data_IF_545660419539
#
_entry.id   IF_545660419539
#
_cell.length_a   1.000
_cell.length_b   1.000
_cell.length_c   1.000
_cell.angle_alpha   90.00
_cell.angle_beta   90.00
_cell.angle_gamma   90.00
#
_symmetry.space_group_name_H-M   'P 1'
#
loop_
_entity.id
_entity.type
_entity.pdbx_description
1 polymer ?
#
# COMPACT_ATOMS: atom_id res chain seq x y z
N UNK A 1 -41.47 0.23 53.45
CA UNK A 1 -42.83 0.06 52.77
C UNK A 1 -43.01 1.23 51.51
N UNK A 2 -43.32 0.94 50.94
CA UNK A 2 -44.55 1.23 50.37
C UNK A 2 -45.25 2.23 49.71
N UNK A 3 -45.39 2.66 48.80
CA UNK A 3 -45.50 2.18 47.66
C UNK A 3 -45.67 3.61 46.17
N UNK A 4 -45.27 3.08 45.16
CA UNK A 4 -45.30 3.87 44.19
C UNK A 4 -46.72 4.38 43.93
N UNK A 5 -46.08 5.95 42.71
CA UNK A 5 -47.80 6.07 42.11
C UNK A 5 -46.88 6.42 40.59
N UNK A 6 -47.08 5.91 39.39
CA UNK A 6 -46.81 5.59 37.89
C UNK A 6 -48.33 6.29 37.56
N UNK A 7 -48.65 7.62 36.58
CA UNK A 7 -49.02 7.57 35.36
C UNK A 7 -49.56 8.61 35.08
N UNK A 8 -48.99 8.76 33.57
CA UNK A 8 -49.27 10.02 32.91
C UNK A 8 -49.17 11.49 33.08
N UNK A 9 -48.53 12.17 32.28
CA UNK A 9 -48.78 13.23 31.30
C UNK A 9 -48.32 13.29 30.05
N UNK A 10 -49.17 13.27 28.87
CA UNK A 10 -48.89 13.96 27.92
C UNK A 10 -48.93 15.09 27.28
N UNK A 11 -48.15 15.51 26.29
CA UNK A 11 -48.59 17.05 25.24
C UNK A 11 -47.70 18.09 25.55
N UNK A 12 -47.64 18.82 24.49
CA UNK A 12 -47.28 20.52 24.34
C UNK A 12 -46.00 20.94 25.05
N UNK A 13 -45.08 21.18 23.66
CA UNK A 13 -44.82 22.31 23.60
C UNK A 13 -43.92 22.33 22.55
N UNK A 14 -44.43 22.96 20.80
CA UNK A 14 -44.35 23.91 20.57
C UNK A 14 -42.83 24.04 19.89
N UNK A 15 -43.05 23.91 18.26
CA UNK A 15 -42.35 24.34 17.49
C UNK A 15 -41.63 25.63 17.62
N UNK A 16 -40.82 26.14 16.91
CA UNK A 16 -39.73 27.63 16.74
C UNK A 16 -38.93 27.18 15.95
N UNK A 17 -39.52 28.04 14.45
CA UNK A 17 -39.16 27.80 13.37
C UNK A 17 -38.01 29.22 13.55
N UNK A 18 -36.80 28.87 13.83
CA UNK A 18 -35.79 30.13 13.52
C UNK A 18 -35.28 30.12 11.78
N UNK A 19 -35.20 30.66 11.57
CA UNK A 19 -34.65 30.95 9.85
C UNK A 19 -33.04 31.11 9.86
N UNK A 20 -32.49 30.22 9.17
CA UNK A 20 -31.20 30.33 8.73
C UNK A 20 -30.98 31.04 7.84
N UNK A 21 -30.42 31.91 7.55
CA UNK A 21 -30.31 32.88 6.85
C UNK A 21 -29.06 31.94 5.59
N UNK A 22 -28.68 31.84 4.50
CA UNK A 22 -27.72 30.95 3.54
C UNK A 22 -26.20 31.78 3.57
N UNK A 23 -25.49 31.45 4.14
CA UNK A 23 -24.42 31.84 4.16
C UNK A 23 -23.70 31.63 2.43
N UNK A 24 -23.07 32.79 2.25
CA UNK A 24 -22.94 32.55 0.46
C UNK A 24 -21.71 31.96 0.23
N UNK A 25 -21.72 30.72 -0.57
CA UNK A 25 -20.71 29.85 -1.18
C UNK A 25 -19.66 31.13 -1.79
N UNK A 26 -18.48 31.25 -1.64
CA UNK A 26 -17.11 31.88 -1.80
C UNK A 26 -16.96 30.85 -3.01
N UNK A 27 -16.83 31.35 -4.09
CA UNK A 27 -16.49 30.58 -5.68
C UNK A 27 -15.26 30.49 -6.06
N UNK A 28 -14.25 29.61 -5.71
CA UNK A 28 -13.45 29.81 -6.26
C UNK A 28 -13.19 30.09 -7.80
N UNK A 29 -12.96 31.02 -8.53
CA UNK A 29 -13.12 30.61 -10.07
C UNK A 29 -11.83 30.27 -10.43
N UNK A 30 -12.09 29.45 -11.78
CA UNK A 30 -11.14 27.92 -12.18
C UNK A 30 -10.42 29.44 -13.29
N UNK A 31 -9.19 28.78 -13.05
CA UNK A 31 -8.01 29.63 -14.57
C UNK A 31 -8.45 30.43 -15.34
N UNK A 32 -7.34 31.41 -15.39
CA UNK A 32 -6.84 31.72 -16.51
C UNK A 32 -5.07 31.53 -16.82
N UNK A 33 -5.16 30.32 -18.06
CA UNK A 33 -4.31 30.14 -18.62
C UNK A 33 -3.19 31.04 -19.94
N UNK A 34 -2.22 31.83 -19.68
CA UNK A 34 -2.13 32.89 -20.72
C UNK A 34 -1.27 32.32 -22.09
N UNK A 35 -1.61 32.66 -22.89
CA UNK A 35 -1.24 31.90 -24.20
C UNK A 35 0.14 32.99 -24.26
N UNK A 36 1.14 32.51 -24.46
CA UNK A 36 2.61 32.92 -25.43
C UNK A 36 2.89 31.96 -26.79
N UNK A 37 2.58 32.72 -27.92
CA UNK A 37 2.76 32.44 -29.08
C UNK A 37 4.29 32.67 -29.82
N UNK A 38 5.46 31.89 -29.24
CA UNK A 38 6.47 31.93 -30.36
C UNK A 38 6.30 30.85 -31.71
N UNK A 39 6.61 31.50 -32.67
CA UNK A 39 7.09 31.23 -34.27
C UNK A 39 8.43 31.36 -34.38
N UNK A 40 9.18 30.11 -34.75
CA UNK A 40 10.39 30.17 -35.54
C UNK A 40 10.19 29.01 -36.86
N UNK A 41 10.67 29.67 -37.86
CA UNK A 41 10.59 28.71 -39.46
C UNK A 41 11.46 27.62 -39.26
N UNK A 42 11.11 26.78 -40.31
CA UNK A 42 11.67 25.38 -40.97
C UNK A 42 13.24 26.22 -41.94
N UNK A 43 14.54 25.03 -41.79
CA UNK A 43 14.96 24.98 -42.58
C UNK A 43 15.75 23.25 -43.12
N UNK A 44 15.61 23.11 -44.14
CA UNK A 44 15.76 21.86 -44.78
C UNK A 44 16.80 21.76 -45.51
N UNK A 45 17.90 20.78 -45.59
CA UNK A 45 18.91 20.90 -46.78
C UNK A 45 19.84 19.62 -46.87
N UNK A 46 19.83 19.32 -47.91
CA UNK A 46 20.32 17.94 -48.81
C UNK A 46 21.26 16.81 -48.54
N UNK A 47 21.13 15.43 -49.04
CA UNK A 47 22.11 14.65 -49.29
C UNK A 47 23.54 15.46 -49.92
N UNK A 48 24.61 14.60 -49.70
CA UNK A 48 25.59 14.16 -50.94
C UNK A 48 25.96 12.91 -50.84
N UNK A 49 26.15 12.33 -51.92
CA UNK A 49 26.37 10.75 -51.85
C UNK A 49 27.69 10.79 -52.71
N UNK A 50 28.24 9.17 -52.14
CA UNK A 50 28.93 8.21 -53.34
C UNK A 50 30.36 8.67 -53.50
N UNK A 51 31.38 7.64 -54.09
CA UNK A 51 31.42 6.02 -54.09
C UNK A 51 32.42 6.03 -53.06
N UNK A 52 33.12 4.44 -53.33
CA UNK A 52 33.26 2.93 -53.60
C UNK A 52 33.76 1.62 -52.79
N UNK A 53 33.90 1.26 -53.51
CA UNK A 53 33.40 0.19 -54.49
C UNK A 53 33.78 -1.30 -54.16
N UNK A 54 33.69 -2.59 -55.13
CA UNK A 54 33.87 -3.81 -55.77
C UNK A 54 35.05 -5.04 -54.04
N UNK A 55 34.95 -6.65 -53.87
CA UNK A 55 33.89 -7.22 -54.63
C UNK A 55 34.93 -8.95 -54.05
N UNK A 56 34.08 -9.32 -52.82
CA UNK A 56 34.02 -10.80 -53.16
C UNK A 56 35.58 -11.65 -52.91
N UNK A 57 36.48 -12.46 -52.62
CA UNK A 57 36.96 -13.05 -52.61
C UNK A 57 36.29 -14.33 -51.33
N UNK A 58 36.15 -15.89 -51.33
CA UNK A 58 35.90 -16.50 -50.48
C UNK A 58 37.16 -17.74 -50.23
N UNK A 59 37.07 -17.63 -48.43
CA UNK A 59 37.57 -18.89 -48.26
C UNK A 59 37.18 -19.58 -46.83
N UNK A 60 36.60 -20.97 -46.88
CA UNK A 60 36.23 -21.51 -46.05
C UNK A 60 36.92 -21.98 -44.71
N UNK A 61 36.27 -21.67 -43.30
CA UNK A 61 37.13 -22.43 -41.60
C UNK A 61 35.73 -22.02 -40.88
N UNK A 62 35.16 -23.26 -40.33
CA UNK A 62 34.26 -23.38 -39.12
C UNK A 62 34.81 -22.73 -38.02
N UNK A 63 34.56 -22.07 -37.29
CA UNK A 63 34.77 -21.92 -35.95
C UNK A 63 33.37 -22.00 -35.47
N UNK A 64 33.11 -22.16 -33.57
CA UNK A 64 32.02 -22.45 -33.11
C UNK A 64 31.11 -21.13 -32.29
N UNK A 65 29.79 -21.52 -32.63
CA UNK A 65 28.64 -20.46 -32.28
C UNK A 65 29.02 -20.21 -31.02
N UNK A 66 28.63 -19.04 -30.61
CA UNK A 66 28.47 -18.61 -28.70
C UNK A 66 27.07 -19.22 -28.80
N UNK A 67 26.98 -19.50 -27.65
CA UNK A 67 25.54 -20.06 -26.80
C UNK A 67 25.18 -18.62 -26.37
N UNK A 68 24.08 -18.16 -26.98
CA UNK A 68 23.29 -17.35 -26.28
C UNK A 68 22.81 -17.71 -24.67
N UNK A 69 22.98 -17.91 -23.57
CA UNK A 69 22.39 -17.82 -22.10
C UNK A 69 21.21 -16.73 -22.09
N UNK A 70 20.41 -16.76 -22.46
CA UNK A 70 18.90 -16.31 -21.94
C UNK A 70 19.03 -16.86 -20.74
N UNK A 71 18.64 -16.20 -19.50
CA UNK A 71 18.40 -16.62 -18.36
C UNK A 71 16.68 -17.23 -18.25
N UNK A 72 16.59 -18.63 -18.63
CA UNK A 72 15.42 -19.11 -18.13
C UNK A 72 14.90 -18.67 -17.10
N UNK A 73 13.89 -18.42 -16.89
CA UNK A 73 13.25 -17.88 -15.30
C UNK A 73 13.05 -19.11 -14.45
N UNK A 74 13.81 -19.52 -13.42
CA UNK A 74 13.34 -20.65 -12.47
C UNK A 74 12.50 -20.34 -11.27
N UNK A 75 11.08 -21.33 -12.26
CA UNK A 75 9.57 -21.17 -11.72
C UNK A 75 9.91 -21.77 -10.81
N UNK A 76 9.90 -21.02 -9.17
CA UNK A 76 9.90 -22.19 -7.96
C UNK A 76 8.74 -22.70 -7.86
N UNK A 77 8.27 -24.42 -8.42
CA UNK A 77 7.41 -24.96 -7.80
C UNK A 77 7.75 -25.52 -6.84
N UNK A 78 8.41 -25.39 -5.87
CA UNK A 78 8.40 -25.89 -4.79
C UNK A 78 7.85 -24.74 -3.40
N UNK A 79 7.42 -25.70 -2.96
CA UNK A 79 7.11 -24.97 -1.34
C UNK A 79 8.30 -24.23 -0.46
N UNK A 80 8.13 -23.43 -0.66
CA UNK A 80 9.65 -22.07 0.62
C UNK A 80 9.24 -22.60 1.80
N UNK A 81 9.98 -22.74 2.56
CA UNK A 81 9.87 -23.34 3.82
C UNK A 81 10.41 -21.92 5.25
N UNK A 82 10.04 -21.92 5.87
CA UNK A 82 10.92 -21.36 6.98
C UNK A 82 9.96 -19.90 6.89
N UNK A 83 11.20 -19.19 7.31
CA UNK A 83 10.37 -17.06 6.84
C UNK A 83 10.08 -17.24 5.75
N UNK A 84 10.64 -17.19 4.79
CA UNK A 84 10.63 -17.21 3.25
C UNK A 84 9.17 -18.08 2.67
N UNK A 85 9.07 -18.70 3.48
CA UNK A 85 7.45 -19.33 2.92
C UNK A 85 5.93 -18.36 3.44
N UNK A 86 6.65 -18.09 5.02
CA UNK A 86 5.37 -17.19 5.63
C UNK A 86 5.53 -15.51 4.48
N UNK A 87 6.78 -15.04 3.86
CA UNK A 87 6.79 -13.99 3.29
C UNK A 87 6.18 -14.13 1.72
N UNK A 88 6.48 -15.11 0.95
CA UNK A 88 5.96 -15.61 -0.02
C UNK A 88 4.93 -16.90 -0.38
N UNK A 89 4.12 -16.63 0.75
CA UNK A 89 2.67 -17.57 0.92
C UNK A 89 2.24 -17.97 -0.18
N UNK A 90 2.31 -17.45 -1.61
CA UNK A 90 1.36 -18.00 -2.78
C UNK A 90 2.72 -18.38 -4.17
N UNK A 91 2.35 -19.84 -4.18
CA UNK A 91 3.71 -20.44 -4.93
C UNK A 91 3.07 -19.92 -6.30
N UNK A 92 4.16 -20.29 -7.18
CA UNK A 92 4.25 -19.85 -9.03
C UNK A 92 4.48 -18.22 -9.29
N UNK A 93 4.83 -17.69 -8.65
CA UNK A 93 5.13 -15.97 -9.11
C UNK A 93 6.32 -16.19 -10.19
N UNK A 94 6.17 -14.94 -11.30
CA UNK A 94 6.80 -15.00 -12.24
C UNK A 94 8.39 -14.58 -11.76
N UNK A 95 8.20 -13.36 -10.97
CA UNK A 95 9.19 -12.26 -10.78
C UNK A 95 8.99 -11.88 -9.12
N UNK A 96 10.17 -11.98 -8.44
CA UNK A 96 10.30 -11.66 -6.97
C UNK A 96 11.80 -10.88 -6.28
N UNK A 97 10.99 -10.14 -5.05
CA UNK A 97 12.57 -9.58 -4.67
C UNK A 97 11.84 -9.82 -3.35
N UNK A 98 13.62 -9.83 -2.26
CA UNK A 98 13.47 -9.79 -0.81
C UNK A 98 14.76 -8.91 -0.36
N UNK A 99 14.66 -8.98 0.59
CA UNK A 99 15.65 -8.43 1.50
C UNK A 99 15.87 -9.25 2.90
N UNK A 100 15.42 -10.33 2.74
CA UNK A 100 15.67 -11.43 3.81
C UNK A 100 16.90 -12.34 3.70
N UNK A 101 17.61 -12.45 4.52
CA UNK A 101 18.98 -12.72 4.40
C UNK A 101 18.71 -14.44 4.55
N UNK A 102 17.49 -15.11 4.76
CA UNK A 102 17.57 -16.00 4.14
C UNK A 102 17.63 -17.05 2.36
N UNK A 103 17.00 -15.68 1.71
CA UNK A 103 17.52 -15.87 0.42
C UNK A 103 18.94 -15.48 0.17
N UNK A 104 19.17 -16.51 -0.99
CA UNK A 104 20.75 -16.02 -1.85
C UNK A 104 20.84 -14.96 -2.57
N UNK A 105 19.54 -14.71 -2.74
CA UNK A 105 19.53 -13.92 -3.79
C UNK A 105 18.83 -12.44 -3.09
N UNK A 106 19.08 -12.16 -2.32
CA UNK A 106 18.81 -10.89 -1.44
C UNK A 106 19.36 -9.71 -1.42
N UNK A 107 18.04 -9.17 -1.60
CA UNK A 107 18.88 -7.26 -1.69
C UNK A 107 19.60 -6.89 -0.57
N UNK A 108 20.16 -5.83 -0.32
CA UNK A 108 20.40 -5.35 0.60
C UNK A 108 19.17 -3.92 0.93
N UNK A 109 19.01 -4.41 2.37
CA UNK A 109 18.08 -3.37 3.19
C UNK A 109 18.47 -1.89 3.25
N UNK A 110 18.31 -1.27 2.36
CA UNK A 110 18.81 0.12 1.48
C UNK A 110 18.04 0.82 0.68
N UNK A 111 17.45 1.95 1.17
CA UNK A 111 16.85 3.11 0.21
C UNK A 111 17.22 2.48 -1.25
N UNK A 112 18.74 2.49 -1.97
CA UNK A 112 18.70 1.96 -3.09
C UNK A 112 18.05 0.84 -3.74
N UNK A 113 17.41 -0.11 -2.67
CA UNK A 113 16.61 -0.83 -2.78
C UNK A 113 15.15 -0.54 -3.14
N UNK A 114 14.67 -0.11 -1.73
CA UNK A 114 12.92 0.79 -2.21
C UNK A 114 12.63 1.81 -3.08
N UNK A 115 13.62 2.51 -3.67
CA UNK A 115 13.85 3.37 -4.33
C UNK A 115 12.66 4.21 -4.05
N UNK A 116 13.01 5.18 -2.81
CA UNK A 116 11.83 5.64 -2.24
C UNK A 116 11.29 7.29 -2.75
N UNK A 117 10.30 7.51 -2.84
CA UNK A 117 9.45 8.97 -3.28
C UNK A 117 8.45 9.46 -2.91
N UNK A 118 8.50 10.62 -3.33
CA UNK A 118 6.89 11.15 -2.07
C UNK A 118 7.41 11.31 -0.47
N UNK A 119 8.85 11.12 0.03
CA UNK A 119 9.27 11.10 1.47
C UNK A 119 9.14 12.39 1.93
N UNK A 120 8.51 12.07 3.11
CA UNK A 120 8.09 13.13 4.09
C UNK A 120 9.66 13.92 4.91
N UNK A 121 10.03 14.60 5.16
CA UNK A 121 11.31 14.53 5.02
C UNK A 121 11.49 15.51 6.56
N UNK A 122 10.50 15.21 7.01
CA UNK A 122 10.33 15.95 8.51
C UNK A 122 10.87 14.83 9.87
N UNK A 123 10.06 13.24 9.36
CA UNK A 123 10.18 12.18 9.99
C UNK A 123 10.69 11.15 9.12
N UNK A 124 11.82 10.92 9.20
CA UNK A 124 12.50 9.62 8.34
C UNK A 124 12.76 8.55 9.11
N UNK A 125 12.62 7.34 8.48
CA UNK A 125 13.33 6.11 8.87
C UNK A 125 14.58 5.69 8.67
N UNK A 126 15.26 5.30 9.94
CA UNK A 126 16.60 4.82 10.27
C UNK A 126 16.55 3.48 9.56
N UNK A 127 17.92 2.64 9.29
CA UNK A 127 17.88 1.87 9.39
C UNK A 127 18.92 1.25 11.10
N UNK A 128 18.77 0.43 11.73
CA UNK A 128 18.97 0.03 13.04
C UNK A 128 19.07 -1.19 13.28
N UNK A 129 19.37 -2.09 14.70
CA UNK A 129 19.43 -3.68 14.57
C UNK A 129 17.74 -3.17 15.91
N UNK A 130 17.13 -4.17 15.61
CA UNK A 130 16.00 -4.20 16.55
C UNK A 130 16.24 -4.99 17.66
N UNK A 131 15.68 -5.04 18.76
CA UNK A 131 16.20 -5.50 20.21
C UNK A 131 17.49 -7.13 20.22
N UNK A 132 16.63 -8.02 19.18
CA UNK A 132 17.23 -8.71 19.01
C UNK A 132 18.73 -9.54 18.20
N UNK A 133 19.42 -7.78 17.68
CA UNK A 133 20.16 -7.90 17.14
C UNK A 133 20.11 -7.91 15.33
N UNK A 134 19.13 -8.17 14.88
CA UNK A 134 18.83 -8.01 13.63
C UNK A 134 17.87 -7.02 12.87
N UNK A 135 18.94 -6.49 11.81
CA UNK A 135 18.86 -5.39 10.90
C UNK A 135 17.83 -5.00 10.27
N UNK A 136 16.97 -4.04 11.12
CA UNK A 136 15.98 -3.25 10.28
C UNK A 136 15.85 -2.12 9.76
N UNK A 137 14.54 -1.91 9.22
CA UNK A 137 14.08 0.08 9.37
C UNK A 137 13.34 0.08 10.35
N UNK A 138 13.57 1.09 11.06
CA UNK A 138 13.01 1.59 12.06
C UNK A 138 12.42 3.20 11.67
N UNK A 139 11.24 3.12 12.72
CA UNK A 139 10.18 4.09 12.95
C UNK A 139 10.35 4.46 14.50
N UNK A 140 10.38 5.45 14.69
CA UNK A 140 10.53 6.40 15.85
C UNK A 140 9.41 7.08 16.46
N UNK A 141 8.94 6.61 17.34
CA UNK A 141 7.36 7.58 17.42
C UNK A 141 7.67 8.15 18.94
N UNK A 142 7.49 9.48 18.85
CA UNK A 142 8.08 10.24 20.26
C UNK A 142 6.60 10.01 20.80
N UNK A 143 6.46 10.42 22.20
CA UNK A 143 5.27 10.90 23.04
C UNK A 143 4.54 12.00 22.45
N UNK A 144 3.29 11.62 22.64
CA UNK A 144 2.03 12.53 22.26
C UNK A 144 1.75 12.73 20.88
N UNK A 145 2.55 11.73 19.81
CA UNK A 145 2.60 11.89 18.32
C UNK A 145 1.53 10.95 17.57
N UNK A 146 0.81 11.28 16.78
CA UNK A 146 -0.89 10.81 16.12
C UNK A 146 -1.33 10.89 14.29
N UNK A 147 -0.33 11.69 13.96
CA UNK A 147 -0.76 12.01 12.36
C UNK A 147 0.87 12.85 12.38
N UNK A 148 1.36 12.92 10.96
CA UNK A 148 2.22 13.98 10.31
C UNK A 148 1.78 14.93 10.39
N UNK A 149 0.04 15.55 10.33
CA UNK A 149 -0.26 16.85 10.74
C UNK A 149 -0.50 17.36 12.33
N UNK A 150 0.24 16.48 13.20
CA UNK A 150 0.34 16.75 14.53
C UNK A 150 1.59 17.03 15.11
N UNK A 151 2.38 17.66 16.18
CA UNK A 151 4.04 17.81 16.44
C UNK A 151 3.39 17.67 18.13
N UNK A 152 4.39 16.62 18.38
CA UNK A 152 5.45 16.25 17.71
C UNK A 152 4.72 15.03 16.38
N UNK A 153 5.66 14.99 15.16
CA UNK A 153 5.26 14.05 14.31
C UNK A 153 6.30 13.16 14.60
N UNK A 154 5.61 11.29 14.13
CA UNK A 154 6.46 9.81 14.50
C UNK A 154 6.44 9.51 13.08
N UNK A 155 6.76 8.82 13.58
CA UNK A 155 6.87 7.35 12.25
C UNK A 155 7.79 7.81 11.12
N UNK A 156 7.22 7.44 9.89
CA UNK A 156 7.77 7.21 8.63
C UNK A 156 6.76 7.53 7.09
N UNK A 157 6.89 8.38 6.11
CA UNK A 157 6.24 8.06 4.95
C UNK A 157 6.99 8.25 3.87
N UNK A 158 6.92 7.02 3.17
CA UNK A 158 7.02 7.46 1.61
C UNK A 158 6.62 6.65 0.89
N UNK A 159 6.78 5.99 -0.37
CA UNK A 159 6.06 5.37 -1.31
C UNK A 159 7.34 4.64 -2.04
N UNK A 160 7.40 3.37 -2.69
CA UNK A 160 8.07 2.88 -2.93
C UNK A 160 7.78 1.22 -4.02
N UNK A 161 8.33 1.74 -5.22
CA UNK A 161 7.85 0.89 -6.40
C UNK A 161 9.39 -0.68 -5.90
N UNK A 162 10.33 -0.51 -4.94
CA UNK A 162 11.01 -1.67 -5.06
C UNK A 162 12.01 -1.16 -6.39
N UNK A 163 12.94 -2.64 -6.21
CA UNK A 163 13.86 -2.44 -7.15
C UNK A 163 13.51 -2.97 -8.81
N UNK A 164 14.19 -2.21 -9.15
CA UNK A 164 14.19 -2.02 -11.07
C UNK A 164 13.70 -3.18 -12.01
N UNK A 165 13.89 -4.61 -11.51
CA UNK A 165 14.20 -5.92 -11.47
C UNK A 165 12.63 -6.50 -11.55
N UNK A 166 11.27 -6.13 -10.50
CA UNK A 166 10.20 -6.65 -10.56
C UNK A 166 9.36 -5.17 -10.80
N UNK A 167 8.70 -5.02 -11.79
CA UNK A 167 7.76 -4.24 -12.32
C UNK A 167 6.30 -4.25 -11.48
N UNK A 168 6.05 -4.09 -10.33
CA UNK A 168 4.41 -3.98 -9.60
C UNK A 168 3.36 -3.99 -11.12
N UNK A 169 4.10 -2.43 -12.14
CA UNK A 169 3.10 -2.14 -13.22
C UNK A 169 2.55 -3.34 -14.14
N UNK A 170 3.29 -4.05 -14.49
CA UNK A 170 3.04 -5.85 -15.05
C UNK A 170 1.80 -6.30 -14.30
N UNK A 171 1.71 -6.60 -12.72
CA UNK A 171 1.00 -7.40 -12.09
C UNK A 171 -0.59 -7.14 -12.53
N UNK A 172 -0.81 -8.15 -12.25
CA UNK A 172 -2.42 -8.49 -11.97
C UNK A 172 -2.55 -8.96 -10.72
N UNK A 173 -1.68 -9.77 -10.01
CA UNK A 173 -1.52 -10.32 -8.85
C UNK A 173 -0.09 -10.25 -8.07
N UNK A 174 -0.20 -8.91 -7.34
CA UNK A 174 1.23 -9.38 -6.37
C UNK A 174 0.81 -9.65 -5.11
N UNK A 175 1.97 -10.13 -4.33
CA UNK A 175 2.05 -9.94 -2.84
C UNK A 175 3.18 -9.22 -2.54
N UNK A 176 3.09 -8.58 -1.17
CA UNK A 176 3.77 -7.76 -0.35
C UNK A 176 3.50 -8.30 1.29
N UNK A 177 4.99 -8.48 1.37
CA UNK A 177 5.33 -9.11 3.05
C UNK A 177 6.42 -8.76 3.21
N UNK A 178 6.50 -8.36 5.02
CA UNK A 178 7.94 -8.04 5.92
C UNK A 178 7.34 -8.21 7.26
N UNK A 179 8.42 -8.73 7.85
CA UNK A 179 8.39 -9.00 9.25
C UNK A 179 8.47 -7.61 9.75
N UNK A 180 7.66 -7.59 10.83
CA UNK A 180 7.26 -6.34 11.83
C UNK A 180 7.56 -6.89 13.57
N UNK A 181 8.70 -5.92 14.16
CA UNK A 181 8.46 -6.25 15.40
C UNK A 181 8.20 -4.97 16.31
N UNK A 182 7.35 -5.43 17.81
CA UNK A 182 6.80 -4.37 17.95
C UNK A 182 7.72 -4.75 19.63
N UNK A 183 8.57 -4.09 20.11
CA UNK A 183 9.16 -4.02 21.34
C UNK A 183 8.29 -4.58 22.40
N UNK A 184 8.82 -5.59 23.36
CA UNK A 184 8.42 -6.13 24.66
C UNK A 184 7.85 -4.92 25.61
N UNK A 185 6.65 -5.07 25.36
CA UNK A 185 5.31 -3.86 26.21
C UNK A 185 5.50 -2.77 25.74
N UNK A 186 5.79 -2.13 24.40
CA UNK A 186 5.25 -1.81 22.85
C UNK A 186 3.72 -1.49 23.62
N UNK A 187 3.27 0.04 23.30
CA UNK A 187 2.14 0.43 24.14
C UNK A 187 0.90 0.78 22.44
N UNK A 188 0.48 0.13 21.79
CA UNK A 188 -0.67 0.04 20.69
C UNK A 188 -1.34 1.18 21.12
N UNK A 189 -2.34 1.79 22.29
CA UNK A 189 -3.21 2.50 22.57
C UNK A 189 -4.24 2.26 21.60
N UNK A 190 -4.73 3.31 20.76
CA UNK A 190 -6.25 3.27 20.06
C UNK A 190 -5.51 2.77 18.17
N UNK A 191 -4.27 2.45 17.56
CA UNK A 191 -3.75 1.51 16.75
C UNK A 191 -3.20 2.86 16.16
N UNK A 192 -2.66 2.31 15.07
CA UNK A 192 -1.58 2.96 14.03
C UNK A 192 -1.63 2.02 12.58
N UNK A 193 -0.56 3.33 11.67
CA UNK A 193 -0.92 2.18 10.28
C UNK A 193 0.68 1.59 10.33
N UNK A 194 0.38 0.76 9.18
CA UNK A 194 1.55 0.15 9.03
C UNK A 194 1.43 -0.23 7.09
N UNK A 195 2.92 -0.63 6.58
CA UNK A 195 2.68 -0.48 5.29
C UNK A 195 1.91 -1.76 4.61
N UNK A 196 1.38 -1.12 3.16
CA UNK A 196 1.03 -2.05 2.23
C UNK A 196 0.70 -1.90 1.09
N UNK A 197 0.40 -2.10 0.04
CA UNK A 197 0.17 -2.42 -1.45
C UNK A 197 -0.81 -1.07 -1.44
N UNK A 198 -0.14 -0.32 -2.86
CA UNK A 198 -1.35 0.93 -3.28
C UNK A 198 -0.81 0.43 -4.83
N UNK A 199 -1.68 1.41 -5.60
CA UNK A 199 -2.33 1.29 -6.89
C UNK A 199 -3.18 2.22 -7.75
N UNK A 200 -3.18 2.60 -8.59
CA UNK A 200 -3.89 3.47 -9.74
C UNK A 200 -3.81 3.62 -11.39
N UNK A 201 -4.84 4.32 -11.56
CA UNK A 201 -4.21 5.21 -12.87
C UNK A 201 -3.53 5.32 -13.57
N UNK A 202 -3.01 6.95 -12.91
CA UNK A 202 -1.31 6.35 -13.07
C UNK A 202 -0.51 6.87 -11.83
N UNK A 203 0.88 6.99 -11.76
CA UNK A 203 1.30 6.95 -10.39
C UNK A 203 0.86 8.51 -9.86
N UNK A 204 0.62 9.70 -10.29
CA UNK A 204 0.07 10.68 -8.98
C UNK A 204 -1.56 10.59 -8.87
N UNK A 205 -2.56 9.55 -9.46
CA UNK A 205 -3.45 9.24 -9.03
C UNK A 205 -2.98 8.48 -8.22
N UNK A 206 -2.28 7.58 -7.35
CA UNK A 206 -2.38 6.21 -6.98
C UNK A 206 -1.62 6.62 -5.52
N UNK A 207 -1.10 7.83 -5.50
CA UNK A 207 -0.90 8.18 -4.27
C UNK A 207 -2.34 9.26 -3.52
N UNK A 208 -3.07 9.18 -3.86
CA UNK A 208 -4.60 9.98 -3.71
C UNK A 208 -5.43 9.32 -2.71
N UNK A 209 -5.42 7.68 -3.00
CA UNK A 209 -6.42 6.95 -1.67
C UNK A 209 -5.93 6.90 -0.35
N UNK A 210 -5.58 7.81 0.43
CA UNK A 210 -5.54 8.20 1.74
C UNK A 210 -5.70 9.58 2.18
N UNK A 211 -5.76 9.28 3.88
CA UNK A 211 -5.81 10.83 4.53
C UNK A 211 -7.04 11.21 4.45
N UNK A 212 -8.21 10.73 4.21
CA UNK A 212 -9.78 10.89 3.93
C UNK A 212 -10.06 11.52 2.45
N UNK A 213 -8.75 11.11 1.54
CA UNK A 213 -9.25 11.49 0.20
C UNK A 213 -9.18 9.85 -0.61
N UNK A 214 -10.03 9.88 -1.63
CA UNK A 214 -10.64 8.68 -2.06
C UNK A 214 -10.96 8.82 -3.45
N UNK A 215 -10.82 7.89 -4.47
CA UNK A 215 -11.06 8.21 -6.13
C UNK A 215 -11.68 6.97 -6.61
N UNK A 216 -12.20 6.56 -7.67
CA UNK A 216 -12.45 5.34 -8.60
C UNK A 216 -10.82 4.85 -8.99
N UNK A 217 -9.67 6.26 -9.53
CA UNK A 217 -9.07 6.14 -10.15
C UNK A 217 -7.61 5.39 -9.23
N UNK A 218 -7.89 4.98 -8.01
CA UNK A 218 -6.68 4.67 -7.17
C UNK A 218 -7.13 3.41 -5.74
N UNK A 219 -6.36 2.90 -4.72
CA UNK A 219 -6.78 2.17 -4.36
C UNK A 219 -5.41 1.98 -3.09
N UNK A 220 -5.82 1.88 -2.09
CA UNK A 220 -4.79 1.45 -0.96
C UNK A 220 -5.28 0.52 -0.44
N UNK A 221 -4.51 -0.66 0.25
CA UNK A 221 -4.52 -1.63 1.04
C UNK A 221 -3.35 -1.23 1.69
N UNK A 222 -3.83 -1.04 2.88
CA UNK A 222 -2.72 -0.81 4.12
C UNK A 222 -2.69 -1.82 5.46
N UNK A 223 -2.02 -1.68 6.43
CA UNK A 223 -2.85 -2.28 7.49
C UNK A 223 -2.33 -1.25 8.52
N UNK A 224 -3.39 -2.00 9.59
CA UNK A 224 -3.28 -1.11 11.22
C UNK A 224 -3.33 -2.00 12.48
N UNK A 225 -2.24 -1.60 13.15
CA UNK A 225 -2.80 -2.25 14.77
C UNK A 225 -3.57 -1.69 15.19
N UNK A 226 -3.96 -2.09 15.87
CA UNK A 226 -5.27 -1.45 16.92
C UNK A 226 -4.91 -1.32 18.60
N UNK A 227 -5.77 -1.51 19.26
CA UNK A 227 -5.80 -1.68 21.15
C UNK A 227 -5.21 -3.19 20.89
N UNK A 228 -4.70 -3.36 22.09
CA UNK A 228 -4.06 -4.60 22.48
C UNK A 228 -3.35 -5.68 21.55
N UNK A 229 -2.55 -5.02 20.69
CA UNK A 229 -2.02 -5.76 19.64
C UNK A 229 -2.84 -5.92 18.21
N UNK A 230 -3.86 -5.99 18.17
CA UNK A 230 -5.18 -6.50 17.16
C UNK A 230 -4.83 -6.01 15.91
N UNK A 231 -5.11 -6.88 14.85
CA UNK A 231 -4.32 -6.07 13.59
C UNK A 231 -5.73 -6.04 12.61
N UNK A 232 -5.77 -5.78 11.71
CA UNK A 232 -6.96 -4.92 10.74
C UNK A 232 -5.92 -5.24 9.40
N UNK A 233 -6.73 -5.49 8.19
CA UNK A 233 -6.88 -4.97 6.44
C UNK A 233 -7.52 -3.28 6.87
N UNK A 234 -6.82 -2.22 6.40
CA UNK A 234 -7.22 -0.93 6.52
C UNK A 234 -7.26 -0.11 4.87
N UNK A 235 -8.28 -0.51 4.35
CA UNK A 235 -8.37 -0.15 2.94
C UNK A 235 -9.39 0.66 2.52
N UNK A 236 -8.77 1.57 1.19
CA UNK A 236 -9.02 2.90 0.09
C UNK A 236 -9.36 1.96 -0.69
N UNK A 237 -10.36 1.18 -1.19
CA UNK A 237 -10.79 1.09 -2.40
C UNK A 237 -11.77 1.68 -3.05
N UNK A 238 -12.20 1.63 -4.53
CA UNK A 238 -12.99 2.36 -5.27
C UNK A 238 -14.57 2.91 -3.93
N UNK A 239 -15.02 3.81 -4.27
CA UNK A 239 -16.09 4.46 -2.96
C UNK A 239 -17.42 3.30 -3.21
N UNK A 240 -17.77 2.62 -2.88
CA UNK A 240 -18.95 1.93 -2.62
C UNK A 240 -20.53 2.36 -2.29
N UNK A 241 -20.01 3.63 -2.89
CA UNK A 241 -21.23 4.82 -2.59
C UNK A 241 -21.41 4.80 -4.27
N UNK A 242 -20.61 4.67 -5.10
CA UNK A 242 -20.82 4.76 -6.97
C UNK A 242 -21.63 3.50 -6.96
N UNK A 243 -22.72 3.08 -7.59
CA UNK A 243 -23.25 2.27 -8.11
C UNK A 243 -22.88 0.86 -8.76
N UNK A 244 -21.07 1.90 -9.55
CA UNK A 244 -20.20 0.63 -10.41
C UNK A 244 -19.52 -0.20 -9.33
N UNK A 245 -19.71 0.37 -7.99
CA UNK A 245 -18.46 0.02 -6.88
C UNK A 245 -19.05 -0.90 -5.64
N UNK A 246 -20.30 -1.16 -5.57
CA UNK A 246 -21.08 -1.72 -4.96
C UNK A 246 -20.53 -2.70 -4.05
N UNK A 247 -20.37 -3.67 -4.96
CA UNK A 247 -19.34 -5.19 -4.67
C UNK A 247 -18.09 -4.48 -3.30
N UNK A 248 -17.70 -3.50 -3.79
CA UNK A 248 -16.31 -2.77 -2.31
C UNK A 248 -17.53 -3.00 -0.86
N UNK A 249 -19.14 -3.59 -1.21
CA UNK A 249 -19.12 -3.65 0.40
C UNK A 249 -19.10 -4.83 1.55
N UNK A 250 -18.39 -5.89 0.47
CA UNK A 250 -17.92 -7.64 0.90
C UNK A 250 -16.94 -6.78 2.16
N UNK A 251 -16.33 -5.99 1.88
CA UNK A 251 -15.40 -5.30 3.01
C UNK A 251 -15.89 -5.20 4.43
N UNK A 252 -17.00 -4.63 4.28
CA UNK A 252 -17.49 -4.26 5.94
C UNK A 252 -18.21 -5.14 6.52
N UNK A 253 -18.05 -6.47 6.22
CA UNK A 253 -19.00 -7.70 6.88
C UNK A 253 -17.55 -9.08 6.81
N UNK A 254 -16.24 -8.55 7.17
CA UNK A 254 -15.65 -9.75 7.48
C UNK A 254 -15.21 -10.17 8.65
N UNK A 255 -15.54 -11.25 9.10
CA UNK A 255 -15.09 -11.71 10.64
C UNK A 255 -13.64 -11.17 10.88
N UNK A 256 -13.40 -10.96 12.54
CA UNK A 256 -14.25 -11.00 14.03
C UNK A 256 -15.05 -9.57 13.50
N UNK A 257 -14.28 -8.54 13.06
CA UNK A 257 -15.14 -7.04 12.88
C UNK A 257 -14.32 -6.82 12.17
N UNK A 258 -15.20 -5.97 11.06
CA UNK A 258 -15.54 -4.94 9.59
C UNK A 258 -16.46 -3.68 9.68
N UNK A 259 -15.78 -2.95 9.88
CA UNK A 259 -16.32 -1.07 9.68
C UNK A 259 -16.07 -0.45 8.51
N UNK A 260 -17.05 -0.09 7.42
CA UNK A 260 -17.05 0.69 6.53
C UNK A 260 -16.94 2.29 6.79
N UNK A 261 -16.05 2.71 6.87
CA UNK A 261 -16.39 4.58 6.81
C UNK A 261 -16.61 5.00 5.51
N UNK A 262 -17.48 6.03 5.45
CA UNK A 262 -17.69 6.86 4.03
C UNK A 262 -16.79 8.19 3.94
N UNK A 263 -15.82 8.45 4.54
CA UNK A 263 -15.08 9.37 4.60
C UNK A 263 -13.57 8.89 4.76
N UNK A 264 -13.05 8.04 5.46
CA UNK A 264 -11.86 7.23 5.85
C UNK A 264 -11.79 5.99 5.27
N UNK A 265 -10.98 5.03 5.27
CA UNK A 265 -10.50 3.68 5.39
C UNK A 265 -11.54 3.03 5.62
N UNK A 266 -12.16 1.91 5.34
CA UNK A 266 -12.82 0.94 6.15
C UNK A 266 -11.96 -0.33 6.82
N UNK A 267 -12.05 -0.57 8.05
CA UNK A 267 -11.11 -1.63 8.72
C UNK A 267 -11.95 -3.02 8.75
N UNK A 268 -11.02 -4.13 8.21
CA UNK A 268 -11.52 -5.04 7.72
C UNK A 268 -11.01 -6.11 8.22
N UNK A 269 -11.52 -7.24 8.93
CA UNK A 269 -11.08 -8.16 9.84
C UNK A 269 -10.22 -8.29 11.19
N UNK A 270 -10.60 -6.50 11.61
CA UNK A 270 -9.76 -6.19 12.79
C UNK A 270 -9.70 -7.36 13.95
N UNK A 271 -8.86 -8.21 14.35
CA UNK A 271 -8.59 -8.87 15.19
C UNK A 271 -8.58 -10.24 14.81
N UNK A 272 -8.62 -10.81 13.68
CA UNK A 272 -8.55 -11.74 13.27
C UNK A 272 -7.05 -12.36 13.47
N UNK A 273 -6.33 -11.34 13.99
CA UNK A 273 -5.03 -12.02 14.17
C UNK A 273 -4.76 -10.60 15.63
N UNK A 274 -3.36 -10.99 16.01
CA UNK A 274 -2.79 -10.11 17.20
C UNK A 274 -0.95 -9.84 16.42
N UNK A 275 -0.71 -8.87 16.86
CA UNK A 275 1.04 -8.44 17.00
C UNK A 275 1.67 -8.62 18.13
N UNK A 276 2.55 -9.83 17.82
CA UNK A 276 3.21 -10.63 19.77
C UNK A 276 4.10 -8.63 19.65
N UNK A 277 4.61 -8.96 21.12
CA UNK A 277 5.31 -7.65 21.52
C UNK A 277 6.51 -8.59 22.36
N UNK A 278 8.33 -8.14 21.53
CA UNK A 278 8.81 -8.81 22.47
C UNK A 278 9.44 -9.94 21.14
N UNK A 279 8.37 -9.93 19.92
CA UNK A 279 8.92 -11.18 18.68
C UNK A 279 8.53 -10.66 17.35
N UNK A 280 8.78 -11.47 16.17
CA UNK A 280 9.16 -10.68 15.21
C UNK A 280 7.47 -11.37 14.73
N UNK A 281 6.52 -10.70 14.13
CA UNK A 281 5.35 -11.25 13.50
C UNK A 281 5.68 -10.84 12.11
N UNK A 282 5.48 -11.97 11.12
CA UNK A 282 5.51 -11.86 9.67
C UNK A 282 4.19 -11.50 9.28
N UNK A 283 4.32 -10.92 7.81
CA UNK A 283 2.61 -10.55 7.49
C UNK A 283 2.93 -10.55 5.84
N UNK A 284 2.38 -11.08 5.20
CA UNK A 284 2.07 -10.94 3.74
C UNK A 284 0.91 -10.75 3.40
N UNK A 285 0.13 -9.39 2.58
CA UNK A 285 -0.82 -9.55 1.81
C UNK A 285 -0.65 -9.86 0.46
N UNK A 286 -1.29 -10.38 -0.52
CA UNK A 286 -1.99 -10.57 -1.61
C UNK A 286 -3.11 -9.51 -2.14
N UNK A 287 -3.11 -9.04 -3.48
CA UNK A 287 -3.55 -8.12 -3.95
C UNK A 287 -3.79 -8.57 -5.37
N UNK A 288 -5.06 -9.01 -5.79
CA UNK A 288 -5.39 -9.05 -7.09
C UNK A 288 -6.66 -8.01 -7.48
N UNK A 289 -5.69 -7.73 -8.53
CA UNK A 289 -6.88 -6.59 -9.33
C UNK A 289 -7.54 -7.16 -9.93
N UNK A 290 -9.13 -6.80 -10.29
CA UNK A 290 -10.23 -7.13 -10.98
C UNK A 290 -9.74 -6.80 -12.35
N UNK A 291 -10.92 -7.88 -13.32
CA UNK A 291 -11.09 -7.54 -14.86
C UNK A 291 -11.71 -6.03 -14.94
N UNK A 292 -11.82 -5.34 -15.77
CA UNK A 292 -12.51 -3.98 -15.97
C UNK A 292 -13.91 -4.49 -15.97
N UNK A 293 -14.60 -3.98 -15.38
CA UNK A 293 -16.43 -4.57 -15.43
C UNK A 293 -16.67 -5.56 -14.53
N UNK A 294 -15.36 -6.12 -13.70
CA UNK A 294 -15.96 -6.96 -13.02
C UNK A 294 -15.57 -7.40 -11.91
N UNK A 295 -16.96 -7.56 -10.87
CA UNK A 295 -16.20 -7.72 -9.61
C UNK A 295 -15.44 -8.75 -9.29
N UNK A 296 -14.41 -9.16 -9.81
CA UNK A 296 -13.39 -10.40 -9.32
C UNK A 296 -11.81 -10.23 -8.83
N UNK A 297 -11.75 -9.22 -8.52
CA UNK A 297 -10.16 -8.90 -7.90
C UNK A 297 -10.52 -9.84 -5.85
N UNK A 298 -9.38 -9.32 -5.47
CA UNK A 298 -9.13 -10.14 -3.88
C UNK A 298 -8.37 -9.59 -3.27
N UNK A 299 -8.22 -9.44 -1.94
CA UNK A 299 -8.00 -9.22 -1.10
C UNK A 299 -7.30 -10.13 -0.16
N UNK A 300 -6.17 -10.79 0.50
CA UNK A 300 -6.10 -11.45 1.25
C UNK A 300 -4.33 -11.33 2.02
N UNK A 301 -4.99 -11.60 3.66
CA UNK A 301 -3.88 -11.16 4.36
C UNK A 301 -3.12 -12.80 5.22
N UNK A 302 -2.03 -13.03 4.83
CA UNK A 302 -1.34 -14.19 5.80
C UNK A 302 -0.54 -13.28 6.81
N UNK A 303 -0.49 -14.37 7.94
CA UNK A 303 0.45 -13.85 9.35
C UNK A 303 1.09 -15.14 9.49
N UNK A 304 2.33 -15.62 9.59
CA UNK A 304 3.22 -16.25 9.68
C UNK A 304 2.62 -17.14 8.81
N UNK A 305 2.47 -17.14 7.53
CA UNK A 305 2.43 -17.87 6.65
C UNK A 305 1.02 -18.40 6.63
N UNK A 306 0.30 -18.45 7.08
CA UNK A 306 -1.34 -18.24 7.35
C UNK A 306 -2.60 -17.65 6.87
N UNK A 307 -3.26 -17.67 6.15
CA UNK A 307 -4.12 -16.96 5.68
C UNK A 307 -5.18 -16.69 6.90
N UNK A 308 -5.34 -15.44 7.67
CA UNK A 308 -6.18 -14.91 8.34
C UNK A 308 -7.75 -13.83 7.50
N UNK A 309 -7.23 -13.38 6.65
CA UNK A 309 -8.54 -12.74 6.23
C UNK A 309 -8.75 -13.01 4.83
N UNK A 310 -9.60 -13.06 4.04
CA UNK A 310 -9.97 -13.03 2.80
C UNK A 310 -11.16 -12.78 2.14
N UNK A 311 -10.53 -11.48 1.41
CA UNK A 311 -12.06 -11.00 0.80
C UNK A 311 -12.24 -10.96 -0.56
N UNK A 312 -13.22 -11.90 -1.44
CA UNK A 312 -12.85 -11.82 -2.94
C UNK A 312 -14.41 -11.31 -3.79
N UNK A 313 -13.64 -11.45 -4.63
CA UNK A 313 -14.83 -10.19 -5.57
C UNK A 313 -15.06 -9.00 -5.73
N UNK A 314 -13.72 -8.46 -5.16
CA UNK A 314 -13.74 -6.65 -5.05
C UNK A 314 -13.53 -5.66 -6.97
N UNK A 315 -13.61 -4.35 -6.53
CA UNK A 315 -13.43 -4.23 -8.11
C UNK A 315 -12.35 -3.06 -6.99
N UNK A 316 -10.96 -3.46 -7.37
CA UNK A 316 -10.05 -2.47 -7.03
C UNK A 316 -9.45 -1.56 -8.52
N UNK A 317 -10.04 -1.17 -9.38
CA UNK A 317 -9.94 -0.45 -10.34
C UNK A 317 -11.05 -0.39 -11.57
N UNK A 318 -11.37 0.96 -12.17
CA UNK A 318 -12.45 0.80 -12.82
C UNK A 318 -12.17 1.11 -14.64
N UNK A 319 -10.55 0.45 -14.57
CA UNK A 319 -10.07 1.10 -15.85
C UNK A 319 -9.10 -0.22 -16.33
N UNK A 320 -8.38 -0.17 -17.98
CA UNK A 320 -7.45 -0.36 -18.46
C UNK A 320 -6.11 -0.16 -17.81
N UNK A 321 -6.30 1.09 -17.44
CA UNK A 321 -5.01 2.20 -16.99
C UNK A 321 -4.25 1.27 -15.65
N UNK A 322 -5.35 1.06 -14.38
CA UNK A 322 -5.52 0.96 -13.38
C UNK A 322 -4.17 -0.14 -13.06
N UNK A 323 -3.27 0.08 -12.25
CA UNK A 323 -1.86 -1.27 -12.05
C UNK A 323 -1.78 -0.79 -10.33
N UNK A 324 -1.11 -1.99 -9.72
CA UNK A 324 -0.35 -2.10 -8.51
C UNK A 324 1.04 -1.38 -9.20
N UNK A 325 1.00 -0.12 -7.49
CA UNK A 325 2.34 0.94 -8.09
C UNK A 325 3.45 0.80 -7.61
N UNK A 326 3.37 0.01 -6.24
CA UNK A 326 4.30 -0.15 -5.25
C UNK A 326 3.80 -0.45 -3.50
N UNK A 327 4.84 -0.28 -3.14
CA UNK A 327 4.45 -0.28 -1.29
C UNK A 327 4.48 1.34 -0.92
N UNK A 328 3.21 1.33 -0.31
CA UNK A 328 2.77 2.56 0.53
C UNK A 328 3.55 2.49 1.84
N UNK A 329 4.73 2.97 1.95
CA UNK A 329 5.64 2.68 2.71
C UNK A 329 5.23 3.71 4.06
N UNK A 330 4.03 3.59 4.89
CA UNK A 330 3.95 4.35 6.12
C UNK A 330 3.26 4.07 7.18
N UNK A 331 3.73 4.28 8.42
CA UNK A 331 3.65 3.85 9.48
C UNK A 331 3.62 5.25 10.58
N UNK A 332 2.52 4.70 11.16
CA UNK A 332 2.36 6.28 12.42
C UNK A 332 1.05 5.29 13.54
N UNK A 333 1.30 5.80 14.65
CA UNK A 333 0.01 6.56 15.38
C UNK A 333 -0.70 7.25 14.99
N UNK A 334 -2.61 6.46 15.24
CA UNK A 334 -3.46 8.15 14.92
C UNK A 334 -4.79 7.24 14.47
N UNK A 335 -5.25 8.19 14.69
CA UNK A 335 -6.88 8.49 14.20
C UNK A 335 -6.36 9.96 13.40
N UNK A 336 -7.36 10.89 13.99
CA UNK A 336 -6.99 12.34 13.69
C UNK A 336 -7.45 12.94 14.65
N UNK A 337 -7.50 12.53 15.72
CA UNK A 337 -7.40 13.32 17.85
C UNK A 337 -6.29 12.69 18.42
N UNK A 338 -6.08 13.64 19.60
CA UNK A 338 -4.99 13.59 20.39
C UNK A 338 -5.34 11.88 21.08
N UNK A 339 -6.60 11.18 21.55
CA UNK A 339 -6.28 10.18 22.17
C UNK A 339 -5.71 8.67 21.45
N UNK A 340 -5.64 8.90 20.42
CA UNK A 340 -5.05 8.15 19.51
C UNK A 340 -2.89 8.32 19.87
N UNK A 341 -2.44 9.27 20.25
CA UNK A 341 -0.96 9.86 20.48
C UNK A 341 -0.59 7.97 21.06
N UNK A 342 0.65 8.27 20.37
CA UNK A 342 1.76 7.36 21.35
C UNK A 342 2.01 7.74 23.01
N UNK A 343 1.60 7.03 23.92
CA UNK A 343 1.39 7.17 25.49
C UNK A 343 3.09 7.29 25.80
N UNK A 344 4.21 6.90 24.96
CA UNK A 344 4.87 7.27 25.24
C UNK A 344 6.27 7.25 23.94
N UNK A 345 7.69 7.60 24.43
CA UNK A 345 8.55 7.47 22.97
C UNK A 345 8.69 5.89 22.90
N UNK A 346 8.46 5.12 22.24
CA UNK A 346 8.67 3.84 21.39
C UNK A 346 9.04 3.72 19.92
N UNK A 347 9.73 2.61 19.59
CA UNK A 347 10.22 2.26 18.45
C UNK A 347 9.66 1.16 17.85
N UNK A 348 9.43 0.80 16.45
CA UNK A 348 8.62 -0.33 15.84
C UNK A 348 9.82 -0.48 14.29
N UNK A 349 10.67 -2.10 14.37
CA UNK A 349 11.13 -2.31 13.75
C UNK A 349 10.68 -3.39 12.51
N UNK A 350 10.98 -3.21 11.05
CA UNK A 350 10.18 -3.62 9.65
C UNK A 350 11.71 -4.41 9.34
N UNK A 351 11.97 -5.32 8.63
CA UNK A 351 12.67 -6.21 8.15
C UNK A 351 12.06 -7.39 6.89
N UNK A 352 13.05 -8.16 6.61
CA UNK A 352 12.79 -8.84 5.58
C UNK A 352 11.45 -8.87 4.64
N UNK A 353 11.49 -7.33 3.72
CA UNK A 353 10.90 -7.18 3.02
C UNK A 353 10.77 -7.62 2.16
N UNK A 354 9.63 -7.79 1.45
CA UNK A 354 9.54 -8.64 -0.05
C UNK A 354 8.18 -8.61 -0.80
N UNK A 355 8.21 -9.06 -2.07
CA UNK A 355 7.55 -9.18 -3.09
C UNK A 355 7.54 -10.22 -3.83
N UNK A 356 6.66 -10.67 -4.60
CA UNK A 356 6.50 -11.46 -5.17
C UNK A 356 5.41 -10.82 -6.35
N UNK A 357 5.49 -11.01 -7.78
CA UNK A 357 4.30 -10.94 -9.14
C UNK A 357 3.53 -12.06 -8.99
N UNK A 358 2.77 -12.84 -8.73
CA UNK A 358 2.10 -13.78 -8.66
C UNK A 358 1.17 -14.06 -9.71
N UNK A 359 0.83 -13.19 -10.78
CA UNK A 359 0.29 -12.87 -12.39
C UNK A 359 0.35 -11.70 -12.69
N UNK A 360 0.41 -11.66 -14.06
CA UNK A 360 0.96 -10.89 -15.02
C UNK A 360 -0.58 -10.39 -15.89
N UNK A 361 -0.31 -9.21 -16.04
CA UNK A 361 -1.74 -8.53 -16.74
C UNK A 361 -2.26 -8.57 -17.67
#
# INVERSE_FOLDING_TARGET
>A
MFSARVILLSLVFLAIFATAHPIRRIVCPAARRATSSHSVASASLDLVKVPTTHKSSSTSKASPKPASSTPIPNVSTGIVSGILGNLFPVTGFSESWTTSPSSQSAFSLTDSTFRPNHVLNTVLHTYANAPDGKKAMMAHYPKDSYTFGHDPQGGFSFYAPGPKSVDLSTAKEATFGYSVYFPKGFAFNLGGKLPGLYGGNSEEEAIGCSGGSRSTACFSARLMWRTDGQGEFYTYLPPYTDSKFVANKKVCNIAPYSECNPIYGASVGRGAFHFATGGWTTISERVRLNDVGQANGQLELFVNGKSVINVGGLILRDSAAGRIRGMQMQTFFGGSHPEFASPKAQDVFFSDFSVAITKNL
#
